data_IF_800010580506
#
_entry.id   IF_800010580506
#
_cell.length_a   1.000
_cell.length_b   1.000
_cell.length_c   1.000
_cell.angle_alpha   90.00
_cell.angle_beta   90.00
_cell.angle_gamma   90.00
#
_symmetry.space_group_name_H-M   'P 1'
#
loop_
_entity.id
_entity.type
_entity.pdbx_description
1 polymer ?
#
# COMPACT_ATOMS: atom_id res chain seq x y z
N UNK A 1 0.31 13.18 -21.22
CA UNK A 1 -0.19 11.67 -21.58
C UNK A 1 0.28 10.86 -21.08
N UNK A 2 -0.05 9.52 -20.81
CA UNK A 2 -0.05 8.52 -20.36
C UNK A 2 1.95 8.16 -20.36
N UNK A 3 2.57 7.82 -19.54
CA UNK A 3 3.46 7.24 -19.62
C UNK A 3 3.59 5.53 -20.32
N UNK A 4 3.90 5.16 -21.25
CA UNK A 4 4.03 3.93 -21.57
C UNK A 4 4.99 2.64 -20.48
N UNK A 5 5.85 2.88 -19.53
CA UNK A 5 5.84 2.25 -18.51
C UNK A 5 5.82 3.01 -17.27
N UNK A 6 5.25 2.17 -15.86
CA UNK A 6 5.35 2.04 -15.13
C UNK A 6 6.38 1.60 -14.23
N UNK A 7 7.02 1.71 -13.68
CA UNK A 7 7.92 1.33 -12.20
C UNK A 7 7.21 1.42 -11.22
N UNK A 8 6.64 0.05 -10.63
CA UNK A 8 6.10 0.11 -9.06
C UNK A 8 7.07 -1.06 -8.57
N UNK A 9 6.88 -0.75 -7.68
CA UNK A 9 7.56 -1.52 -6.01
C UNK A 9 6.82 -1.54 -4.95
N UNK A 10 6.71 -2.70 -3.87
CA UNK A 10 6.30 -3.53 -2.87
C UNK A 10 7.37 -2.99 -2.23
N UNK A 11 7.44 -2.66 -1.11
CA UNK A 11 8.49 -2.57 0.34
C UNK A 11 8.21 -3.16 1.69
N UNK A 12 8.69 -3.53 1.86
CA UNK A 12 8.74 -4.49 3.59
C UNK A 12 9.85 -3.56 3.94
N UNK A 13 9.54 -2.31 4.80
CA UNK A 13 10.70 -1.79 5.59
C UNK A 13 10.52 -2.63 7.01
N UNK A 14 11.95 -2.45 7.79
CA UNK A 14 11.20 -2.39 9.18
C UNK A 14 10.44 -1.43 9.94
N UNK A 15 9.41 -1.96 10.65
CA UNK A 15 8.40 -0.74 10.95
C UNK A 15 8.16 -0.95 12.71
N UNK A 16 8.47 0.01 13.31
CA UNK A 16 8.70 0.25 14.74
C UNK A 16 7.39 0.61 15.35
N UNK A 17 6.88 -0.12 16.57
CA UNK A 17 5.16 0.46 16.72
C UNK A 17 5.15 1.91 17.62
N UNK A 18 4.56 2.99 17.07
CA UNK A 18 3.89 3.64 17.70
C UNK A 18 5.60 4.52 17.53
N UNK A 19 5.95 4.65 16.42
CA UNK A 19 7.55 5.48 16.36
C UNK A 19 7.16 6.15 15.05
N UNK A 20 6.20 7.23 14.50
CA UNK A 20 5.76 7.83 13.39
C UNK A 20 7.50 8.16 12.33
N UNK A 21 8.08 8.94 13.27
CA UNK A 21 9.39 9.36 12.76
C UNK A 21 10.52 8.73 12.58
N UNK A 22 10.68 7.21 12.71
CA UNK A 22 11.70 6.31 12.89
C UNK A 22 10.88 5.61 11.50
N UNK A 23 9.70 5.31 11.34
CA UNK A 23 9.06 4.35 10.52
C UNK A 23 9.39 5.63 9.10
N UNK A 24 8.82 6.86 9.11
CA UNK A 24 9.19 7.71 8.22
C UNK A 24 10.37 7.87 7.43
N UNK A 25 11.54 7.64 8.34
CA UNK A 25 12.75 7.70 7.54
C UNK A 25 12.94 6.47 7.48
N UNK A 26 12.47 4.80 7.90
CA UNK A 26 12.69 3.69 6.96
C UNK A 26 12.11 3.84 5.58
N UNK A 27 10.89 4.52 5.87
CA UNK A 27 10.26 4.90 4.26
C UNK A 27 10.71 5.48 2.96
N UNK A 28 11.64 6.07 3.96
CA UNK A 28 12.06 7.26 3.06
C UNK A 28 13.27 6.97 2.51
N UNK A 29 14.09 5.98 2.79
CA UNK A 29 15.50 5.14 2.73
C UNK A 29 14.98 3.97 1.71
N UNK A 30 13.60 3.49 1.74
CA UNK A 30 13.09 2.29 0.68
C UNK A 30 12.53 2.81 -0.28
N UNK A 31 12.18 3.72 -0.07
CA UNK A 31 11.58 4.77 -1.83
C UNK A 31 13.10 5.11 -2.33
N UNK A 32 13.81 5.55 -1.27
CA UNK A 32 15.71 5.78 -2.32
C UNK A 32 16.01 4.76 -3.36
N UNK A 33 15.68 3.73 -2.30
CA UNK A 33 16.63 2.20 -2.61
C UNK A 33 15.52 1.70 -3.81
N UNK A 34 14.01 1.91 -3.67
CA UNK A 34 12.88 1.51 -4.66
C UNK A 34 13.36 1.36 -6.46
N UNK A 35 14.22 2.60 -6.63
CA UNK A 35 14.22 3.22 -7.64
C UNK A 35 12.86 3.08 -8.74
N UNK A 36 11.85 3.53 -8.19
CA UNK A 36 10.25 3.09 -8.74
C UNK A 36 9.69 4.59 -9.19
N UNK A 37 8.69 4.47 -9.58
CA UNK A 37 7.47 5.98 -9.75
C UNK A 37 6.96 5.59 -8.60
N UNK A 38 6.13 4.56 -8.13
CA UNK A 38 5.44 4.26 -7.09
C UNK A 38 5.49 3.42 -6.12
N UNK A 39 5.72 3.76 -5.04
CA UNK A 39 6.44 2.54 -3.92
C UNK A 39 5.54 2.57 -3.09
N UNK A 40 4.65 1.79 -2.97
CA UNK A 40 3.81 0.99 -2.07
C UNK A 40 4.14 -0.02 -0.45
N UNK A 41 3.59 0.13 0.56
CA UNK A 41 4.22 0.23 1.70
C UNK A 41 2.50 -0.30 2.44
N UNK A 42 3.19 -1.68 3.40
CA UNK A 42 2.14 -2.06 4.90
C UNK A 42 0.91 -1.07 4.90
N UNK A 43 0.45 -1.80 5.68
CA UNK A 43 -1.16 -1.31 6.24
C UNK A 43 -0.57 -0.83 7.45
N UNK A 44 -1.10 0.75 7.64
CA UNK A 44 -0.58 1.11 9.09
C UNK A 44 0.66 1.34 9.32
N UNK A 45 1.86 1.34 8.53
CA UNK A 45 2.96 0.94 8.30
C UNK A 45 3.61 2.11 9.01
N UNK A 46 3.06 3.87 9.12
CA UNK A 46 3.71 4.49 9.67
C UNK A 46 3.67 4.38 11.18
N UNK A 47 3.35 4.07 12.02
CA UNK A 47 2.49 3.76 13.13
C UNK A 47 3.06 2.39 13.29
N UNK A 48 3.45 1.34 12.45
CA UNK A 48 3.71 -0.20 12.85
C UNK A 48 2.51 -0.89 13.23
N UNK A 49 1.32 -1.09 12.68
CA UNK A 49 -0.12 -1.86 12.93
C UNK A 49 -0.37 -1.34 14.25
N UNK A 50 -0.07 -0.77 15.15
CA UNK A 50 -0.60 -0.20 16.32
C UNK A 50 -2.08 0.65 16.10
N UNK A 51 -3.04 -0.01 16.35
CA UNK A 51 -4.80 -0.23 16.31
C UNK A 51 -5.08 1.36 17.46
N UNK A 52 -4.34 1.55 18.15
CA UNK A 52 -4.11 2.36 19.52
C UNK A 52 -3.56 3.86 18.63
N UNK A 53 -2.88 4.12 17.84
CA UNK A 53 -1.86 5.04 17.73
C UNK A 53 -2.48 6.70 17.22
N UNK A 54 -1.94 7.70 17.79
CA UNK A 54 -2.67 8.33 17.15
C UNK A 54 -2.66 8.96 15.50
N UNK A 55 -4.05 9.78 15.06
CA UNK A 55 -4.53 9.63 13.62
C UNK A 55 -2.63 10.53 13.55
N UNK A 56 -2.28 10.64 12.38
CA UNK A 56 -1.42 10.93 11.10
C UNK A 56 -2.08 12.12 10.53
N UNK A 57 -1.86 13.27 10.72
CA UNK A 57 -2.07 14.24 9.38
C UNK A 57 -1.17 14.19 8.55
N UNK A 58 -1.88 14.78 7.73
CA UNK A 58 -1.20 15.12 5.88
C UNK A 58 0.04 16.02 6.42
N UNK A 59 0.08 17.25 7.26
CA UNK A 59 1.12 18.28 7.69
C UNK A 59 1.64 18.12 8.60
N UNK A 60 2.21 17.15 9.24
CA UNK A 60 2.78 16.51 9.93
C UNK A 60 4.06 16.26 8.91
N UNK A 61 4.98 17.33 10.20
CA UNK A 61 6.39 17.50 10.37
C UNK A 61 7.40 15.86 10.02
N UNK A 62 6.80 15.07 10.01
CA UNK A 62 7.55 13.84 10.69
C UNK A 62 7.86 12.97 9.15
N UNK A 63 6.75 13.47 8.27
CA UNK A 63 6.32 13.20 7.24
C UNK A 63 7.63 13.54 6.22
N UNK A 64 8.15 14.78 6.49
CA UNK A 64 8.75 15.62 5.38
C UNK A 64 10.40 14.46 5.21
N UNK A 65 10.34 13.31 5.92
CA UNK A 65 11.31 12.98 5.07
C UNK A 65 10.88 11.67 4.03
N UNK A 66 9.94 11.44 3.94
CA UNK A 66 9.39 11.13 2.98
C UNK A 66 9.04 11.81 1.58
N UNK A 67 8.72 13.11 1.75
CA UNK A 67 8.31 13.91 0.81
C UNK A 67 9.76 14.41 0.39
N UNK A 68 10.94 14.59 0.93
CA UNK A 68 12.30 14.68 0.65
C UNK A 68 12.93 13.54 -0.26
N UNK A 69 12.42 12.15 0.17
CA UNK A 69 13.02 11.06 -0.62
C UNK A 69 11.98 11.33 -1.90
N UNK A 70 10.66 11.84 -2.09
CA UNK A 70 9.73 11.33 -3.41
C UNK A 70 10.89 12.34 -4.52
N UNK A 71 10.84 13.57 -3.77
CA UNK A 71 11.49 14.60 -4.32
C UNK A 71 13.05 14.61 -5.09
N UNK A 72 13.68 13.55 -4.53
CA UNK A 72 15.08 13.10 -4.99
C UNK A 72 14.39 12.36 -6.19
N UNK A 73 13.64 11.29 -6.08
CA UNK A 73 13.75 10.61 -7.08
C UNK A 73 12.34 10.27 -7.85
N UNK A 74 12.00 11.11 -8.15
CA UNK A 74 10.78 11.58 -8.66
C UNK A 74 9.01 10.25 -8.69
N UNK A 75 9.64 10.51 -7.13
CA UNK A 75 8.21 9.46 -6.84
C UNK A 75 7.09 9.71 -6.27
N UNK A 76 6.26 8.78 -6.25
CA UNK A 76 4.58 9.11 -5.34
C UNK A 76 5.16 7.14 -3.95
N UNK A 77 5.34 7.95 -3.15
CA UNK A 77 4.93 6.57 -2.21
C UNK A 77 3.38 6.79 -1.39
N UNK A 78 2.96 5.30 -1.03
CA UNK A 78 1.61 4.95 -0.74
C UNK A 78 1.95 4.47 0.29
N UNK A 79 1.40 5.37 1.96
CA UNK A 79 1.52 4.42 2.95
C UNK A 79 0.68 4.32 3.71
N UNK A 80 0.80 3.44 5.07
CA UNK A 80 -0.53 2.79 5.61
C UNK A 80 -0.25 4.17 7.22
N UNK A 81 -1.53 4.83 7.54
CA UNK A 81 -1.63 5.14 8.65
C UNK A 81 -3.11 5.64 8.67
N UNK A 82 -3.40 5.35 9.85
CA UNK A 82 -4.82 6.20 10.89
C UNK A 82 -4.85 7.27 10.45
N UNK A 83 -5.73 8.17 10.04
CA UNK A 83 -6.08 9.41 9.67
C UNK A 83 -7.46 9.70 10.59
N UNK A 84 -7.73 10.95 10.88
CA UNK A 84 -9.06 11.53 11.08
C UNK A 84 -9.68 12.00 10.03
N UNK A 85 -10.51 12.19 9.95
CA UNK A 85 -11.68 12.58 8.65
C UNK A 85 -11.97 13.52 9.42
N UNK A 86 -12.61 14.53 8.53
CA UNK A 86 -13.74 15.70 8.24
C UNK A 86 -14.55 15.91 9.58
N UNK A 87 -15.37 14.67 9.30
CA UNK A 87 -16.33 14.74 10.14
C UNK A 87 -16.10 13.98 12.01
N UNK A 88 -14.95 14.07 12.08
CA UNK A 88 -13.88 13.64 13.30
C UNK A 88 -13.63 12.25 13.50
N UNK A 89 -14.15 11.28 12.64
CA UNK A 89 -14.08 9.79 12.91
C UNK A 89 -12.60 9.73 12.43
N UNK A 90 -12.01 7.94 13.09
CA UNK A 90 -10.61 7.57 12.81
C UNK A 90 -10.72 6.92 11.52
N UNK A 91 -10.13 6.89 10.58
CA UNK A 91 -10.03 5.59 9.62
C UNK A 91 -8.42 5.20 9.27
N UNK A 92 -8.30 3.87 9.10
CA UNK A 92 -7.46 3.31 8.36
C UNK A 92 -7.29 3.43 6.89
N UNK A 93 -6.21 4.37 6.75
CA UNK A 93 -5.82 5.03 5.32
C UNK A 93 -4.75 4.89 4.60
N UNK A 94 -4.64 4.83 3.34
CA UNK A 94 -3.24 4.97 2.65
C UNK A 94 -2.78 6.40 1.99
N UNK A 95 -2.26 7.08 2.94
CA UNK A 95 -1.59 8.30 2.17
C UNK A 95 -0.82 8.41 1.16
N UNK A 96 -1.11 9.03 -0.33
CA UNK A 96 -0.16 9.83 -1.24
C UNK A 96 0.44 10.66 -0.61
N UNK A 97 2.09 10.04 -0.48
CA UNK A 97 2.78 11.17 -0.08
C UNK A 97 3.87 11.26 -2.01
N UNK A 98 4.29 12.63 -2.21
CA UNK A 98 4.94 13.13 -3.06
C UNK A 98 5.44 14.41 -3.02
N UNK A 99 6.41 14.93 -3.80
CA UNK A 99 7.56 16.18 -3.59
C UNK A 99 6.63 17.29 -3.22
N UNK A 100 5.20 17.42 -3.61
CA UNK A 100 4.62 18.56 -3.72
C UNK A 100 3.91 18.55 -2.32
N UNK A 101 3.06 17.18 -2.25
CA UNK A 101 2.06 17.05 -1.22
C UNK A 101 1.95 15.73 -0.70
N UNK A 102 0.92 16.00 0.38
CA UNK A 102 0.64 14.69 1.47
C UNK A 102 -0.65 14.72 1.37
N UNK A 103 -1.66 13.95 0.76
CA UNK A 103 -2.93 13.96 0.75
C UNK A 103 -3.37 12.04 1.26
N UNK A 104 -4.60 12.30 2.19
CA UNK A 104 -5.28 10.99 2.23
C UNK A 104 -5.99 10.72 0.48
N UNK A 105 -5.58 9.21 0.10
CA UNK A 105 -5.55 8.52 -1.61
C UNK A 105 -7.14 7.69 -1.19
N UNK A 106 -6.77 6.96 -0.01
CA UNK A 106 -7.94 6.20 0.33
C UNK A 106 -8.08 5.87 1.80
N UNK A 107 -9.15 5.28 2.33
CA UNK A 107 -9.58 4.85 3.51
C UNK A 107 -10.22 3.47 2.85
N UNK A 108 -9.77 2.60 3.87
CA UNK A 108 -10.43 1.04 4.12
C UNK A 108 -11.99 1.25 4.55
N UNK A 109 -11.84 0.19 3.60
CA UNK A 109 -14.18 -0.14 3.32
C UNK A 109 -14.07 -1.11 4.05
N UNK A 110 -13.51 -2.28 4.17
CA UNK A 110 -14.05 -3.08 5.15
C UNK A 110 -13.22 -3.52 6.39
N UNK A 111 -13.64 -3.02 7.45
CA UNK A 111 -12.63 -3.40 8.40
C UNK A 111 -12.60 -4.82 9.02
N UNK A 112 -11.45 -5.30 9.57
CA UNK A 112 -11.22 -6.77 9.76
C UNK A 112 -11.08 -6.59 11.69
N UNK A 113 -11.18 -7.79 12.18
CA UNK A 113 -10.69 -8.41 13.55
C UNK A 113 -11.21 -6.97 14.75
N UNK A 114 -10.27 -6.28 14.99
CA UNK A 114 -10.50 -5.41 16.10
C UNK A 114 -10.60 -3.85 15.65
N UNK A 115 -10.54 -3.67 14.34
CA UNK A 115 -10.21 -2.81 14.08
C UNK A 115 -11.84 -1.67 14.15
N UNK A 116 -12.90 -2.53 13.71
CA UNK A 116 -14.40 -1.71 13.98
C UNK A 116 -14.62 -1.21 15.64
N UNK A 117 -13.46 -1.85 16.65
CA UNK A 117 -13.08 -0.70 17.79
C UNK A 117 -13.17 0.59 17.66
N UNK A 118 -12.69 0.84 16.84
CA UNK A 118 -11.64 2.24 16.69
C UNK A 118 -12.05 3.14 15.65
N UNK A 119 -12.02 2.08 14.33
CA UNK A 119 -12.14 2.95 12.60
C UNK A 119 -13.47 2.57 12.70
N UNK A 120 -14.17 3.42 11.12
CA UNK A 120 -15.09 3.47 10.71
C UNK A 120 -13.93 3.43 9.05
N UNK A 121 -15.44 2.85 8.60
CA UNK A 121 -15.12 2.58 7.25
C UNK A 121 -15.20 3.69 6.19
N UNK A 122 -14.37 3.60 5.24
CA UNK A 122 -13.96 4.92 4.03
C UNK A 122 -15.85 4.49 3.11
N UNK A 123 -15.33 5.59 1.80
CA UNK A 123 -16.98 5.85 1.35
C UNK A 123 -16.72 5.07 0.43
N UNK A 124 -15.73 4.43 -0.16
CA UNK A 124 -15.93 3.41 -1.08
C UNK A 124 -14.78 3.54 -1.77
N UNK A 125 -14.71 2.56 -2.95
CA UNK A 125 -13.12 2.66 -4.00
C UNK A 125 -12.78 3.69 -4.28
N UNK A 126 -11.85 3.96 -4.53
CA UNK A 126 -10.95 5.41 -5.08
C UNK A 126 -9.97 4.65 -6.25
N UNK A 127 -9.19 5.67 -7.31
CA UNK A 127 -8.45 5.40 -7.76
C UNK A 127 -7.17 6.84 -7.58
N UNK A 128 -6.03 6.48 -7.66
CA UNK A 128 -5.38 7.54 -7.81
C UNK A 128 -4.36 7.50 -9.42
N UNK A 129 -4.30 8.59 -9.84
CA UNK A 129 -3.85 8.78 -11.27
C UNK A 129 -2.29 8.85 -10.92
N UNK A 130 -0.96 8.01 -11.68
CA UNK A 130 -0.17 8.77 -11.38
C UNK A 130 0.55 8.68 -12.68
N UNK A 131 0.85 9.64 -13.81
CA UNK A 131 1.76 9.55 -15.07
C UNK A 131 0.36 8.83 -15.77
N UNK A 132 -0.64 9.11 -15.78
CA UNK A 132 -1.44 8.61 -16.57
C UNK A 132 -2.09 7.06 -16.06
N UNK A 133 -1.40 6.29 -15.43
CA UNK A 133 -1.52 4.86 -14.96
C UNK A 133 -2.56 4.97 -13.69
N UNK A 134 -3.80 4.06 -13.68
CA UNK A 134 -4.88 4.36 -12.74
C UNK A 134 -4.57 2.99 -11.51
N UNK A 135 -4.48 3.82 -10.99
CA UNK A 135 -3.83 3.07 -9.46
C UNK A 135 -5.26 2.68 -8.42
N UNK A 136 -6.22 1.52 -8.58
CA UNK A 136 -6.98 1.36 -7.73
C UNK A 136 -6.80 0.87 -6.31
N UNK A 137 -7.04 1.34 -5.34
CA UNK A 137 -6.57 1.26 -3.77
C UNK A 137 -7.29 -0.30 -3.25
N UNK A 138 -6.73 -0.89 -2.32
CA UNK A 138 -6.92 -1.48 -1.25
C UNK A 138 -6.36 -1.67 -0.07
N UNK A 139 -6.87 -1.64 1.07
CA UNK A 139 -6.09 -2.51 2.39
C UNK A 139 -6.47 -3.51 2.89
N UNK A 140 -5.56 -4.31 3.01
CA UNK A 140 -5.82 -5.59 4.07
C UNK A 140 -6.96 -6.56 3.70
N UNK A 141 -8.10 -6.04 4.59
CA UNK A 141 -9.29 -6.98 4.20
C UNK A 141 -9.95 -7.09 2.89
N UNK A 142 -9.68 -5.69 2.60
CA UNK A 142 -10.47 -5.43 1.15
C UNK A 142 -10.06 -6.48 0.05
N UNK A 143 -8.99 -6.52 0.00
CA UNK A 143 -8.77 -7.61 -0.98
C UNK A 143 -9.73 -8.85 -1.37
N UNK A 144 -9.74 -9.53 -0.18
CA UNK A 144 -10.53 -10.71 0.24
C UNK A 144 -12.17 -10.09 -0.05
N UNK A 145 -12.49 -8.94 -0.35
CA UNK A 145 -13.91 -9.09 -0.37
C UNK A 145 -14.47 -8.59 -1.64
N UNK A 146 -15.15 -9.60 -2.52
CA UNK A 146 -15.38 -9.66 -3.84
C UNK A 146 -16.12 -7.98 -4.35
N UNK A 147 -16.81 -7.69 -3.80
CA UNK A 147 -17.54 -6.76 -3.82
C UNK A 147 -16.56 -5.68 -3.79
N UNK A 148 -15.70 -5.53 -3.09
CA UNK A 148 -14.89 -4.30 -3.06
C UNK A 148 -13.57 -4.30 -4.55
N UNK A 149 -13.24 -5.44 -4.92
CA UNK A 149 -12.38 -5.63 -5.95
C UNK A 149 -13.18 -5.61 -7.12
N UNK A 150 -14.75 -6.14 -7.64
CA UNK A 150 -15.90 -5.85 -8.26
C UNK A 150 -15.63 -4.08 -8.58
N UNK A 151 -15.81 -3.57 -7.49
CA UNK A 151 -16.39 -1.91 -7.32
C UNK A 151 -15.29 -1.09 -7.66
N UNK A 152 -13.72 -1.90 -7.53
CA UNK A 152 -12.69 -1.06 -7.62
C UNK A 152 -12.22 -1.08 -9.31
N UNK A 153 -12.44 -2.35 -9.91
CA UNK A 153 -12.16 -3.26 -10.89
C UNK A 153 -13.17 -2.26 -12.23
N UNK A 154 -14.13 -1.39 -11.93
CA UNK A 154 -15.18 -1.03 -12.60
C UNK A 154 -14.86 0.23 -12.61
N UNK A 155 -13.83 1.02 -11.79
CA UNK A 155 -13.05 2.15 -12.05
C UNK A 155 -12.21 2.24 -13.10
N UNK A 156 -11.91 0.99 -13.82
CA UNK A 156 -11.54 0.76 -15.31
C UNK A 156 -9.59 1.31 -14.32
N UNK A 157 -8.76 0.40 -13.79
CA UNK A 157 -7.81 0.20 -13.50
C UNK A 157 -6.47 0.03 -14.00
N UNK A 158 -5.44 0.12 -14.14
CA UNK A 158 -4.48 -0.35 -14.97
C UNK A 158 -3.73 -1.51 -13.80
N UNK A 159 -3.60 -0.81 -12.25
CA UNK A 159 -2.39 -1.46 -11.42
C UNK A 159 -4.01 -1.47 -10.28
N UNK A 160 -3.94 -2.75 -9.43
CA UNK A 160 -4.36 -2.84 -7.92
C UNK A 160 -3.19 -2.58 -7.04
N UNK A 161 -3.35 -2.04 -6.24
CA UNK A 161 -2.45 -1.71 -4.80
C UNK A 161 -3.15 -1.48 -3.56
N UNK A 162 -1.82 -2.84 -2.88
CA UNK A 162 -2.70 -2.57 -1.24
C UNK A 162 -1.39 -3.08 -0.09
N UNK A 163 -1.74 -2.26 0.83
CA UNK A 163 -0.85 -2.26 2.13
C UNK A 163 -1.79 -3.22 3.31
N UNK A 164 -0.75 -4.97 3.41
CA UNK A 164 -1.14 -5.75 3.96
C UNK A 164 -0.46 -6.12 5.60
N UNK A 165 -1.29 -6.51 6.48
CA UNK A 165 -0.44 -7.07 7.17
C UNK A 165 -1.08 -8.83 7.27
N UNK A 166 -0.35 -9.77 7.35
CA UNK A 166 -0.41 -11.64 7.02
C UNK A 166 0.53 -11.86 7.99
N UNK A 167 0.00 -12.90 9.11
CA UNK A 167 0.73 -13.84 9.23
C UNK A 167 1.54 -14.73 8.15
N UNK A 168 2.71 -15.20 8.71
CA UNK A 168 3.41 -16.16 7.85
C UNK A 168 2.29 -17.48 7.28
N UNK A 169 1.35 -17.91 7.69
CA UNK A 169 0.50 -18.93 7.94
C UNK A 169 -0.58 -18.37 6.75
N UNK A 170 -1.12 -17.26 6.42
CA UNK A 170 -1.72 -16.23 5.79
C UNK A 170 -0.89 -16.23 4.57
N UNK A 171 0.17 -16.71 4.03
CA UNK A 171 0.71 -16.20 2.76
C UNK A 171 -0.32 -16.78 1.57
N UNK A 172 -0.34 -18.25 1.81
CA UNK A 172 -1.00 -18.45 0.73
C UNK A 172 -2.56 -17.71 0.29
N UNK A 173 -3.09 -17.76 1.47
CA UNK A 173 -4.07 -16.28 1.22
C UNK A 173 -4.09 -15.45 0.66
N UNK A 174 -2.69 -14.66 0.66
CA UNK A 174 -2.03 -13.64 -0.15
C UNK A 174 -2.46 -13.28 -1.23
N UNK A 175 -1.04 -14.51 -1.88
CA UNK A 175 -0.98 -14.94 -2.84
C UNK A 175 -2.23 -15.43 -3.95
N UNK A 176 -3.03 -16.26 -3.68
CA UNK A 176 -4.13 -16.72 -4.23
C UNK A 176 -5.53 -15.04 -4.31
N UNK A 177 -5.61 -14.57 -3.59
CA UNK A 177 -5.96 -12.63 -3.66
C UNK A 177 -5.50 -12.16 -4.62
N UNK A 178 -4.23 -12.20 -4.84
CA UNK A 178 -3.33 -11.20 -5.70
C UNK A 178 -4.04 -11.41 -7.05
N UNK A 179 -3.34 -12.58 -6.94
CA UNK A 179 -4.00 -13.59 -8.32
C UNK A 179 -5.34 -13.65 -9.39
N UNK A 180 -6.21 -13.71 -7.99
CA UNK A 180 -7.65 -13.43 -7.72
C UNK A 180 -7.91 -11.85 -8.44
N UNK A 181 -7.48 -11.05 -7.90
CA UNK A 181 -8.09 -9.89 -8.36
C UNK A 181 -7.14 -9.42 -10.01
N UNK A 182 -5.76 -9.92 -9.77
CA UNK A 182 -5.07 -9.30 -11.21
C UNK A 182 -5.98 -9.83 -12.20
N UNK A 183 -6.84 -11.63 -12.34
CA UNK A 183 -7.61 -11.87 -13.62
C UNK A 183 -8.78 -11.56 -13.36
N UNK A 184 -9.56 -11.07 -12.33
CA UNK A 184 -10.86 -10.57 -12.61
C UNK A 184 -10.38 -8.82 -13.04
N UNK A 185 -9.86 -8.03 -12.66
CA UNK A 185 -9.61 -7.11 -12.25
C UNK A 185 -8.95 -6.86 -14.30
N UNK A 186 -8.08 -7.34 -14.64
CA UNK A 186 -7.21 -7.63 -15.81
C UNK A 186 -6.65 -6.16 -15.58
N UNK A 187 -6.02 -6.14 -14.51
CA UNK A 187 -5.02 -5.44 -13.94
C UNK A 187 -3.23 -5.75 -13.08
N UNK A 188 -2.33 -5.23 -13.20
CA UNK A 188 -1.78 -5.74 -12.04
C UNK A 188 -1.79 -5.67 -10.82
N UNK A 189 -1.13 -6.14 -10.01
CA UNK A 189 -1.00 -6.19 -8.72
C UNK A 189 0.02 -5.76 -7.98
N UNK A 190 0.09 -5.36 -7.07
CA UNK A 190 0.97 -4.71 -6.01
C UNK A 190 0.45 -4.79 -4.80
N UNK A 191 1.37 -5.43 -3.84
CA UNK A 191 1.15 -5.94 -2.56
C UNK A 191 2.10 -5.54 -1.78
N UNK A 192 2.32 -4.92 -0.47
CA UNK A 192 2.86 -4.20 -0.06
C UNK A 192 2.79 -5.36 1.62
N UNK A 193 3.52 -6.04 2.06
CA UNK A 193 3.06 -6.88 3.78
C UNK A 193 4.27 -6.63 4.30
N UNK A 194 3.64 -6.81 5.29
CA UNK A 194 4.87 -6.53 6.92
C UNK A 194 5.71 -7.63 6.89
N UNK A 195 7.17 -7.34 6.78
CA UNK A 195 7.48 -8.71 7.22
C UNK A 195 8.29 -8.02 8.20
N UNK A 196 8.88 -9.29 9.44
CA UNK A 196 9.24 -9.33 10.80
C UNK A 196 7.97 -8.96 11.67
N UNK A 197 8.64 -8.38 13.13
CA UNK A 197 7.63 -7.88 13.83
C UNK A 197 7.14 -6.88 14.20
N UNK A 198 5.69 -6.65 14.21
CA UNK A 198 5.04 -5.41 14.18
C UNK A 198 4.21 -5.61 15.07
N UNK A 199 3.40 -4.11 15.42
CA UNK A 199 2.49 -3.96 16.55
C UNK A 199 1.05 -4.65 16.50
N UNK A 200 0.40 -4.30 17.07
CA UNK A 200 -1.00 -5.27 17.39
C UNK A 200 -0.66 -6.63 17.56
N UNK A 201 -0.03 -6.90 18.36
CA UNK A 201 0.54 -8.28 18.71
C UNK A 201 0.52 -9.36 17.40
N UNK A 202 1.21 -8.60 16.41
CA UNK A 202 1.87 -9.26 15.17
C UNK A 202 3.65 -9.59 15.43
N UNK A 203 4.24 -10.59 16.04
CA UNK A 203 5.53 -11.17 16.65
C UNK A 203 5.99 -11.71 15.06
N UNK A 204 5.57 -12.42 14.68
CA UNK A 204 6.10 -12.72 13.07
C UNK A 204 4.90 -12.45 11.86
N UNK A 205 5.40 -11.75 10.65
CA UNK A 205 4.86 -11.42 9.25
C UNK A 205 4.96 -11.98 8.05
N UNK A 206 4.43 -12.03 7.26
CA UNK A 206 5.01 -12.89 6.25
C UNK A 206 6.11 -12.18 5.26
N UNK A 207 5.46 -10.97 5.35
CA UNK A 207 6.92 -10.55 4.39
C UNK A 207 5.89 -10.63 2.61
N UNK A 208 6.83 -11.15 1.87
CA UNK A 208 6.64 -11.76 0.85
C UNK A 208 5.65 -10.57 -0.02
N UNK A 209 5.93 -9.47 0.17
CA UNK A 209 5.53 -7.92 -1.00
C UNK A 209 5.96 -8.26 -2.38
N UNK A 210 5.24 -8.35 -3.43
CA UNK A 210 5.56 -9.02 -4.52
C UNK A 210 4.25 -8.40 -5.59
N UNK A 211 4.44 -8.20 -6.85
CA UNK A 211 3.81 -8.05 -8.19
C UNK A 211 3.48 -8.99 -9.08
N UNK A 212 2.34 -8.85 -9.32
CA UNK A 212 1.74 -9.97 -10.16
C UNK A 212 1.26 -9.52 -11.32
N UNK A 213 1.40 -10.17 -12.81
CA UNK A 213 1.00 -9.52 -13.68
C UNK A 213 -0.32 -9.39 -13.99
N UNK A 214 -1.78 -9.16 -15.11
CA UNK A 214 -3.00 -9.41 -15.14
C UNK A 214 -3.41 -10.94 -15.52
N UNK A 215 -2.39 -11.54 -15.50
CA UNK A 215 -2.65 -13.24 -15.74
C UNK A 215 -2.30 -14.08 -14.42
N UNK A 216 -2.04 -13.39 -13.45
CA UNK A 216 -1.29 -13.64 -11.88
C UNK A 216 -0.90 -14.59 -12.00
N UNK A 217 0.27 -14.06 -12.88
CA UNK A 217 1.65 -14.98 -12.19
C UNK A 217 2.43 -13.99 -11.63
N UNK A 218 3.47 -14.14 -11.02
CA UNK A 218 4.47 -13.51 -10.18
C UNK A 218 5.66 -12.92 -10.87
N UNK A 219 5.43 -11.62 -10.91
CA UNK A 219 6.49 -10.86 -11.89
C UNK A 219 7.90 -10.23 -10.71
N UNK A 220 8.15 -10.35 -9.81
CA UNK A 220 8.82 -9.82 -8.60
C UNK A 220 8.22 -10.49 -7.07
N UNK A 221 9.41 -10.59 -6.39
CA UNK A 221 9.01 -11.03 -4.72
C UNK A 221 10.05 -10.67 -4.00
N UNK A 222 10.07 -9.93 -2.98
CA UNK A 222 11.12 -9.37 -2.02
C UNK A 222 11.07 -10.39 -0.99
N UNK A 223 10.38 -11.92 -1.15
CA UNK A 223 10.80 -12.51 0.10
C UNK A 223 10.25 -12.48 1.10
N UNK A 224 10.59 -13.01 2.65
CA UNK A 224 10.34 -12.79 3.15
C UNK A 224 10.81 -12.15 4.32
N UNK A 225 12.39 -11.59 4.07
CA UNK A 225 12.95 -10.78 4.75
C UNK A 225 12.68 -9.38 5.07
N UNK A 226 13.06 -9.10 6.21
CA UNK A 226 12.48 -7.04 6.36
C UNK A 226 13.87 -6.28 5.70
N UNK A 227 13.21 -5.39 5.27
CA UNK A 227 13.80 -4.25 3.95
C UNK A 227 14.00 -5.05 2.78
N UNK A 228 12.96 -5.98 2.28
CA UNK A 228 12.79 -6.64 0.55
C UNK A 228 12.26 -5.76 0.01
N UNK A 229 12.45 -5.46 -1.28
CA UNK A 229 11.55 -4.64 -2.11
C UNK A 229 11.65 -5.43 -3.64
N UNK A 230 10.22 -5.51 -3.83
CA UNK A 230 9.62 -6.24 -5.20
C UNK A 230 9.46 -5.37 -6.19
N UNK A 231 10.19 -5.05 -7.17
CA UNK A 231 10.27 -3.91 -8.09
C UNK A 231 9.70 -4.52 -9.68
N UNK A 232 8.66 -4.16 -10.30
CA UNK A 232 8.53 -4.45 -11.76
C UNK A 232 8.47 -2.98 -12.72
N UNK A 233 8.59 -3.56 -14.10
CA UNK A 233 8.67 -2.60 -14.82
C UNK A 233 7.15 -2.65 -15.63
N UNK A 234 6.08 -2.68 -15.63
CA UNK A 234 4.80 -2.67 -16.14
C UNK A 234 4.61 -1.51 -17.52
N UNK A 235 4.12 -2.34 -18.29
CA UNK A 235 3.47 -1.54 -19.51
C UNK A 235 2.15 -1.93 -20.11
N UNK A 236 1.56 -0.89 -20.64
CA UNK A 236 0.32 -0.64 -21.27
C UNK A 236 -0.14 -1.95 -21.98
N UNK A 237 -1.01 -3.05 -21.69
CA UNK A 237 -1.50 -4.17 -22.67
C UNK A 237 -2.13 -3.97 -23.96
N UNK A 238 -2.49 -2.27 -23.96
CA UNK A 238 -3.15 -2.16 -25.28
C UNK A 238 -2.66 -1.41 -26.67
N UNK A 239 -1.38 -1.77 -26.49
CA UNK A 239 -0.43 -1.45 -28.01
C UNK A 239 0.11 -2.51 -28.27
N UNK A 240 -0.52 -3.48 -27.99
CA UNK A 240 0.36 -4.44 -28.94
C UNK A 240 -1.65 -5.31 -30.28
#
# INVERSE_FOLDING_TARGET
MRSPVLTIAASQPACKANDVAANARSHAAAVRAAKAQVVVFPELSLTGYELQAPPVSCDDARLNAIVEACAATDSVALVGAPVKGDDGLIHIAMLCVSARSVKVAYRKCYLGGKEPMRFSPGPGSAVLDVDGWRLGMGICKDTGVAAHVRDTAALGIDVYVAGLVHTPEELPSQEMRAASIAQESKAFVAFASFAGPTGGGYERTAGSSAIWSPEGDVLASAGPEVGGIARASVRDTQDD
#
